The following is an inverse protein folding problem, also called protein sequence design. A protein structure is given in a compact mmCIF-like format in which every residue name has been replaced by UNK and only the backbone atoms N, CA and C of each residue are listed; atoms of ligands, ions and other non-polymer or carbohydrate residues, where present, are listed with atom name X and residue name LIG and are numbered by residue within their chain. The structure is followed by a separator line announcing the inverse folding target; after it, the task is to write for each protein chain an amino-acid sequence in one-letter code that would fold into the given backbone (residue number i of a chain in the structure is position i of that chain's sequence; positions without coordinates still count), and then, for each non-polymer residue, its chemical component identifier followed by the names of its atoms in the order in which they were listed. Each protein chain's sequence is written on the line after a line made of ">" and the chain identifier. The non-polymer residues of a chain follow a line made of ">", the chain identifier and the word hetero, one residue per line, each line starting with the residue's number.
data_IF_512359647355
#
_entry.id   IF_512359647355
#
_cell.length_a   1.000
_cell.length_b   1.000
_cell.length_c   1.000
_cell.angle_alpha   90.00
_cell.angle_beta   90.00
_cell.angle_gamma   90.00
#
_symmetry.space_group_name_H-M   'P 1'
#
loop_
_entity.id
_entity.type
_entity.pdbx_description
1 polymer ?
#
# COMPACT_ATOMS: atom_id res chain seq x y z
N UNK A 1 -14.04 -3.22 4.94
CA UNK A 1 -13.05 -4.40 6.40
C UNK A 1 -11.54 -4.27 5.15
N UNK A 2 -10.88 -4.67 5.85
CA UNK A 2 -9.06 -4.96 4.96
C UNK A 2 -8.49 -6.21 5.51
N UNK A 3 -8.33 -7.33 4.91
CA UNK A 3 -7.77 -8.49 5.34
C UNK A 3 -7.80 -9.20 6.39
N UNK A 4 -9.49 -8.98 6.40
CA UNK A 4 -10.23 -9.28 8.08
C UNK A 4 -10.46 -8.48 8.95
N UNK A 5 -9.78 -7.01 9.06
CA UNK A 5 -9.60 -6.01 10.11
C UNK A 5 -10.56 -4.79 9.76
N UNK A 6 -11.57 -4.00 10.46
CA UNK A 6 -12.02 -3.20 10.58
C UNK A 6 -11.23 -1.89 9.78
N UNK A 7 -12.09 -0.93 9.39
CA UNK A 7 -11.22 0.24 8.11
C UNK A 7 -12.25 1.48 8.92
N UNK A 8 -11.38 2.54 8.91
CA UNK A 8 -11.99 3.85 9.28
C UNK A 8 -11.27 4.91 8.48
N UNK A 9 -11.50 5.70 7.92
CA UNK A 9 -11.24 7.41 7.13
C UNK A 9 -10.78 8.41 7.80
N UNK A 10 -9.72 8.93 7.35
CA UNK A 10 -8.90 10.11 8.64
C UNK A 10 -9.84 11.11 7.69
N UNK A 11 -10.76 12.18 9.25
CA UNK A 11 -11.60 13.08 9.29
C UNK A 11 -10.53 14.05 8.33
N UNK A 12 -9.35 14.54 8.60
CA UNK A 12 -8.58 15.25 7.92
C UNK A 12 -7.87 15.14 6.42
N UNK A 13 -6.76 16.37 5.92
CA UNK A 13 -6.21 15.74 4.66
C UNK A 13 -4.98 14.69 5.53
N UNK A 14 -4.92 13.79 5.26
CA UNK A 14 -3.70 12.70 5.31
C UNK A 14 -2.72 12.41 4.69
N UNK A 15 -2.06 11.81 5.23
CA UNK A 15 -0.70 10.78 4.38
C UNK A 15 -0.70 9.55 3.93
N UNK A 16 -2.12 8.96 4.66
CA UNK A 16 -2.67 7.85 4.33
C UNK A 16 -4.09 7.95 3.87
N UNK A 17 -4.52 6.66 3.24
CA UNK A 17 -6.25 6.54 2.95
C UNK A 17 -7.37 6.07 4.15
N UNK A 18 -6.45 4.92 5.05
CA UNK A 18 -7.02 4.15 6.28
C UNK A 18 -6.27 4.37 7.74
N UNK A 19 -7.15 3.77 8.01
CA UNK A 19 -6.65 3.54 9.22
C UNK A 19 -7.27 2.12 9.79
N UNK A 20 -6.63 1.09 9.84
CA UNK A 20 -6.97 0.17 9.93
C UNK A 20 -6.55 -0.79 11.56
N UNK A 21 -7.70 -1.31 12.28
CA UNK A 21 -7.80 -1.44 13.32
C UNK A 21 -7.27 -3.22 13.38
N UNK A 22 -6.35 -3.36 13.64
CA UNK A 22 -5.75 -4.91 14.18
C UNK A 22 -5.91 -5.75 15.30
N UNK A 23 -5.91 -6.60 16.20
CA UNK A 23 -5.40 -6.94 17.18
C UNK A 23 -4.32 -6.43 17.99
N UNK A 24 -2.99 -5.81 17.05
CA UNK A 24 -2.16 -5.14 17.75
C UNK A 24 -1.76 -3.42 17.73
N UNK A 25 -3.04 -3.12 17.42
CA UNK A 25 -3.31 -2.14 17.45
C UNK A 25 -4.08 -1.27 15.82
N UNK A 26 -3.71 0.30 15.40
CA UNK A 26 -4.13 0.95 14.28
C UNK A 26 -2.81 0.75 13.57
N UNK A 27 -3.14 0.55 12.03
CA UNK A 27 -2.22 1.16 11.12
C UNK A 27 -2.60 2.02 10.40
N UNK A 28 -1.84 3.03 9.52
CA UNK A 28 -1.85 3.57 8.70
C UNK A 28 -1.71 3.35 7.24
N UNK A 29 -2.70 2.95 6.45
CA UNK A 29 -2.54 2.80 5.50
C UNK A 29 -2.66 3.43 4.22
N UNK A 30 -1.69 3.80 3.46
CA UNK A 30 -2.07 3.97 2.32
C UNK A 30 -2.10 3.39 1.19
N UNK A 31 -3.14 3.26 -0.04
CA UNK A 31 -3.17 2.64 -0.98
C UNK A 31 -3.17 3.07 -2.29
N UNK A 32 -2.68 1.94 -3.10
CA UNK A 32 -2.06 2.28 -4.44
C UNK A 32 -2.83 1.79 -5.26
N UNK A 33 -2.95 1.80 -6.77
CA UNK A 33 -3.64 0.69 -7.72
C UNK A 33 -2.63 1.10 -8.57
N UNK A 34 -2.52 -0.26 -9.59
CA UNK A 34 -1.66 0.23 -10.88
C UNK A 34 -2.22 -0.63 -11.91
N UNK A 35 -2.05 -0.40 -13.15
CA UNK A 35 -2.56 -0.92 -14.60
C UNK A 35 -1.41 -0.84 -15.34
N UNK A 36 -0.01 -0.61 -14.78
CA UNK A 36 1.02 -0.56 -15.57
C UNK A 36 2.43 -1.73 -15.44
N UNK A 37 1.86 -2.53 -16.72
CA UNK A 37 2.78 -3.36 -16.60
C UNK A 37 4.31 -3.04 -16.85
N UNK A 38 5.60 -3.64 -16.72
CA UNK A 38 6.78 -3.30 -17.32
C UNK A 38 7.35 -5.06 -16.96
N UNK A 39 7.41 -5.07 -18.49
CA UNK A 39 7.90 -6.71 -18.52
C UNK A 39 6.76 -7.70 -18.03
N UNK A 40 6.82 -9.14 -16.91
CA UNK A 40 5.89 -9.73 -16.46
C UNK A 40 6.10 -9.45 -15.22
N UNK A 41 6.04 -8.07 -15.02
CA UNK A 41 5.60 -7.59 -13.51
C UNK A 41 4.57 -6.47 -13.38
N UNK A 42 3.40 -6.09 -12.96
CA UNK A 42 3.37 -5.03 -12.54
C UNK A 42 4.22 -4.18 -11.92
N UNK A 43 4.31 -2.59 -12.69
CA UNK A 43 4.81 -1.58 -11.72
C UNK A 43 3.93 -0.51 -11.26
N UNK A 44 4.29 -0.38 -9.79
CA UNK A 44 3.71 0.40 -9.01
C UNK A 44 3.97 1.35 -8.53
N UNK A 45 3.39 2.67 -8.29
CA UNK A 45 4.35 4.29 -7.96
C UNK A 45 3.67 4.32 -6.70
N UNK A 46 4.71 4.69 -5.76
CA UNK A 46 4.62 4.69 -4.52
C UNK A 46 4.40 6.38 -3.79
N UNK A 47 4.65 7.02 -4.96
CA UNK A 47 4.87 8.55 -4.95
C UNK A 47 4.04 9.19 -4.37
N UNK A 48 3.56 10.67 -4.04
CA UNK A 48 1.94 11.23 -4.10
C UNK A 48 2.44 11.96 -5.28
N UNK A 49 1.38 11.91 -6.21
CA UNK A 49 1.16 12.69 -7.63
C UNK A 49 0.82 14.05 -7.57
N UNK A 50 0.07 14.16 -6.08
CA UNK A 50 0.02 16.02 -6.12
C UNK A 50 1.28 16.93 -5.51
N UNK A 51 1.67 17.61 -6.46
CA UNK A 51 2.89 19.05 -5.99
C UNK A 51 3.98 18.01 -6.38
N UNK A 52 5.35 18.24 -5.66
CA UNK A 52 6.25 17.70 -5.85
C UNK A 52 6.31 16.10 -5.46
N UNK A 53 6.99 15.53 -5.85
CA UNK A 53 6.98 13.69 -5.95
C UNK A 53 7.80 13.32 -4.27
N UNK A 54 7.51 13.20 -3.79
CA UNK A 54 7.59 12.42 -2.35
C UNK A 54 7.20 11.47 -2.03
N UNK A 55 8.37 10.60 -1.67
CA UNK A 55 8.04 9.38 -0.92
C UNK A 55 7.80 9.40 0.46
N UNK A 56 6.76 8.33 0.82
CA UNK A 56 6.61 8.08 2.35
C UNK A 56 7.46 7.61 3.36
N UNK A 57 7.52 8.24 4.29
CA UNK A 57 8.22 7.57 5.59
C UNK A 57 7.44 7.01 6.67
N UNK A 58 7.98 5.99 6.93
CA UNK A 58 7.15 5.33 8.32
C UNK A 58 6.82 5.92 9.46
N UNK A 59 6.78 6.87 9.38
CA UNK A 59 6.76 7.76 10.75
C UNK A 59 4.83 8.37 9.68
N UNK A 60 4.80 8.69 8.62
CA UNK A 60 3.73 8.96 7.51
C UNK A 60 2.71 7.69 7.68
N UNK A 61 3.03 6.61 7.32
CA UNK A 61 2.08 5.19 7.03
C UNK A 61 2.87 4.53 7.68
N UNK A 62 2.13 3.15 8.01
CA UNK A 62 2.91 1.78 8.32
C UNK A 62 3.13 0.64 6.84
N UNK A 63 1.73 0.93 6.18
CA UNK A 63 1.33 -0.34 4.78
C UNK A 63 1.37 0.49 3.82
N UNK A 64 1.64 -0.03 2.42
CA UNK A 64 0.91 0.05 1.40
C UNK A 64 0.19 -1.06 1.26
N UNK A 65 -1.31 -0.66 0.61
CA UNK A 65 -2.15 -1.29 0.37
C UNK A 65 -2.51 -1.46 -1.15
N UNK A 66 -1.70 -2.34 -1.85
CA UNK A 66 -1.51 -2.17 -3.54
C UNK A 66 -2.37 -3.11 -4.26
N UNK A 67 -3.37 -2.99 -5.41
CA UNK A 67 -3.87 -3.67 -5.59
C UNK A 67 -3.14 -3.42 -7.38
N UNK A 68 -2.99 -4.60 -8.08
CA UNK A 68 -2.73 -4.82 -9.33
C UNK A 68 -3.63 -4.80 -10.30
N UNK A 69 -3.24 -4.85 -11.68
CA UNK A 69 -4.14 -5.05 -12.63
C UNK A 69 -4.81 -6.45 -12.80
N UNK A 70 -4.49 -7.08 -12.38
CA UNK A 70 -4.86 -8.61 -12.05
C UNK A 70 -5.95 -9.26 -10.76
N UNK A 71 -5.93 -7.79 -9.88
CA UNK A 71 -6.73 -7.69 -8.81
C UNK A 71 -6.07 -8.40 -7.60
N UNK A 72 -4.73 -8.62 -7.91
CA UNK A 72 -3.95 -9.28 -6.55
C UNK A 72 -3.88 -7.95 -5.36
N UNK A 73 -3.94 -8.36 -4.03
CA UNK A 73 -3.60 -7.43 -3.47
C UNK A 73 -2.61 -7.34 -2.54
N UNK A 74 -1.52 -6.41 -2.24
CA UNK A 74 -0.63 -6.85 -1.23
C UNK A 74 -0.46 -5.86 -0.09
N UNK A 75 0.17 -6.21 1.15
CA UNK A 75 0.21 -5.32 2.08
C UNK A 75 1.73 -5.34 2.76
N UNK A 76 2.26 -4.40 1.87
CA UNK A 76 3.46 -4.23 2.00
C UNK A 76 4.44 -3.03 3.21
N UNK A 77 5.12 -3.15 4.15
CA UNK A 77 5.37 -2.70 4.86
C UNK A 77 6.17 -1.24 4.41
N UNK A 78 5.90 -0.09 4.68
CA UNK A 78 6.70 0.90 4.11
C UNK A 78 8.17 1.01 3.83
N UNK A 79 8.52 0.22 5.36
CA UNK A 79 9.86 -0.08 5.64
C UNK A 79 10.65 -0.59 5.04
N UNK A 80 10.00 -1.87 4.16
CA UNK A 80 10.55 -2.85 3.18
C UNK A 80 10.69 -2.12 1.85
N UNK A 81 9.90 -0.77 1.58
CA UNK A 81 10.33 -0.07 0.39
C UNK A 81 11.39 0.23 0.25
N UNK A 82 11.54 0.75 1.61
CA UNK A 82 13.10 1.60 1.79
C UNK A 82 13.06 2.60 0.93
N UNK A 83 11.67 3.29 0.92
CA UNK A 83 11.79 5.19 0.25
C UNK A 83 11.74 4.93 -1.36
N UNK A 84 11.44 4.06 -1.82
CA UNK A 84 11.66 3.81 -4.02
C UNK A 84 10.21 4.59 -4.02
N UNK A 85 10.38 5.41 -4.89
CA UNK A 85 9.58 5.89 -5.64
C UNK A 85 8.37 4.76 -6.67
N UNK A 86 9.09 3.77 -7.24
CA UNK A 86 8.39 2.75 -7.76
C UNK A 86 8.99 1.32 -7.43
N UNK A 87 8.14 0.57 -7.52
CA UNK A 87 8.88 -0.84 -7.00
C UNK A 87 7.70 -1.67 -8.16
N UNK A 88 8.53 -3.26 -8.78
CA UNK A 88 7.72 -4.54 -9.34
C UNK A 88 7.34 -5.47 -8.25
N UNK A 89 5.85 -5.68 -8.39
CA UNK A 89 5.13 -6.46 -7.24
C UNK A 89 5.71 -7.93 -7.24
N UNK A 90 6.55 -8.22 -8.44
CA UNK A 90 6.86 -10.09 -8.19
C UNK A 90 7.82 -9.80 -7.57
N UNK A 91 8.90 -8.91 -7.05
CA UNK A 91 9.71 -8.94 -6.10
C UNK A 91 9.07 -9.23 -4.43
N UNK A 92 7.91 -8.71 -4.37
CA UNK A 92 7.28 -8.51 -2.89
C UNK A 92 6.17 -9.52 -2.97
N UNK A 93 6.09 -10.84 -3.88
CA UNK A 93 5.28 -11.78 -3.64
C UNK A 93 4.71 -12.29 -2.06
N UNK A 94 5.96 -12.16 -1.27
CA UNK A 94 5.33 -12.88 0.07
C UNK A 94 4.87 -12.23 0.67
N UNK A 95 4.16 -10.65 0.18
CA UNK A 95 2.92 -9.43 0.74
C UNK A 95 1.85 -9.92 -0.09
N UNK A 96 1.44 -10.90 -0.79
CA UNK A 96 0.60 -10.73 -1.25
C UNK A 96 -0.46 -11.50 -0.55
N UNK A 97 -1.72 -11.34 0.02
CA UNK A 97 -2.79 -11.60 0.58
C UNK A 97 -3.33 -12.48 -0.35
N UNK A 98 -4.08 -13.68 0.51
CA UNK A 98 -4.83 -14.61 -0.32
C UNK A 98 -5.57 -14.13 0.67
N UNK A 99 -6.80 -14.46 -0.22
CA UNK A 99 -8.64 -13.83 0.43
C UNK A 99 -9.00 -15.34 0.97
N UNK A 100 -9.26 -14.81 2.21
CA UNK A 100 -10.14 -16.23 3.50
C UNK A 100 -10.64 -15.70 3.14
N UNK A 101 -11.86 -16.18 1.99
CA UNK A 101 -13.08 -16.40 2.57
C UNK A 101 -14.28 -16.68 3.40
#
# INVERSE_FOLDING_TARGET
>A
MLCGNDVSWPLEPSRYDLLVSTVTGIRRVQVKTTRTRAGDSWKVYLSTTRGERRTYDPDEIDDFFIIDGDLNYYLIPVAVVGGLHAIHLNAYGRYRQVSVI
#
